data_IF_694935054903
#
_entry.id   IF_694935054903
#
_cell.length_a   1.000
_cell.length_b   1.000
_cell.length_c   1.000
_cell.angle_alpha   90.00
_cell.angle_beta   90.00
_cell.angle_gamma   90.00
#
_symmetry.space_group_name_H-M   'P 1'
#
loop_
_entity.id
_entity.type
_entity.pdbx_description
1 polymer ?
#
# COMPACT_ATOMS: atom_id res chain seq x y z
N UNK A 1 28.73 -2.48 47.66
CA UNK A 1 29.24 -2.99 49.00
C UNK A 1 30.66 -3.09 48.95
N UNK A 2 31.91 -2.95 49.93
CA UNK A 2 33.14 -3.11 49.97
C UNK A 2 33.63 -4.16 49.52
N UNK A 3 34.63 -4.35 48.74
CA UNK A 3 35.62 -5.38 48.43
C UNK A 3 37.01 -4.30 48.39
N UNK A 4 37.83 -4.41 48.92
CA UNK A 4 38.91 -5.69 49.35
C UNK A 4 39.97 -4.77 49.12
N UNK A 5 41.01 -4.66 49.64
CA UNK A 5 42.19 -3.57 49.71
C UNK A 5 43.16 -4.93 49.24
N UNK A 6 43.80 -4.91 47.90
CA UNK A 6 45.19 -5.87 48.51
C UNK A 6 46.48 -4.20 48.04
N UNK A 7 46.76 -3.89 48.90
CA UNK A 7 48.43 -3.08 49.12
C UNK A 7 49.31 -3.91 48.82
N UNK A 8 49.51 -3.93 47.57
CA UNK A 8 51.07 -4.44 47.15
C UNK A 8 51.49 -3.43 45.87
N UNK A 9 52.53 -2.64 45.86
CA UNK A 9 53.81 -2.70 46.52
C UNK A 9 54.99 -2.44 45.35
N UNK A 10 55.00 -1.04 45.38
CA UNK A 10 56.46 -0.85 45.03
C UNK A 10 56.74 0.44 45.23
N UNK A 11 57.30 0.56 46.38
CA UNK A 11 58.41 1.82 46.77
C UNK A 11 59.80 1.57 46.29
N UNK A 12 60.41 2.42 45.72
CA UNK A 12 61.97 1.99 45.24
C UNK A 12 62.68 1.91 45.65
N UNK A 13 63.92 0.50 45.50
CA UNK A 13 65.06 0.28 45.53
C UNK A 13 66.05 -0.39 44.02
N UNK A 14 66.72 0.51 43.61
CA UNK A 14 67.88 -0.13 42.64
C UNK A 14 67.48 -0.39 41.02
N UNK A 15 67.18 0.23 40.51
CA UNK A 15 67.64 -0.34 38.59
C UNK A 15 66.65 -0.52 37.46
N UNK A 16 66.16 0.07 37.29
CA UNK A 16 65.68 -0.36 35.47
C UNK A 16 64.33 0.66 35.50
N UNK A 17 63.70 1.37 34.74
CA UNK A 17 62.64 1.21 34.28
C UNK A 17 61.34 1.42 35.18
N UNK A 18 60.69 2.93 35.32
CA UNK A 18 59.36 3.50 35.10
C UNK A 18 58.54 2.22 34.92
N UNK A 19 57.75 1.89 35.56
CA UNK A 19 56.35 1.19 35.15
C UNK A 19 55.29 0.35 36.00
N UNK A 20 54.36 1.70 36.45
CA UNK A 20 53.28 0.60 37.30
C UNK A 20 51.97 0.55 36.67
N UNK A 21 52.02 -0.73 36.90
CA UNK A 21 50.38 -1.29 36.19
C UNK A 21 49.83 -0.63 36.77
N UNK A 22 48.80 -0.29 36.32
CA UNK A 22 47.15 0.00 36.68
C UNK A 22 45.98 -0.08 35.87
N UNK A 23 45.69 -1.66 36.19
CA UNK A 23 44.98 -2.15 35.05
C UNK A 23 43.53 -2.80 35.91
N UNK A 24 42.94 -2.12 36.04
CA UNK A 24 41.29 -2.04 36.00
C UNK A 24 41.04 -1.07 35.61
N UNK A 25 40.19 -1.42 33.98
CA UNK A 25 39.10 -0.74 33.17
C UNK A 25 39.55 -1.22 31.73
N UNK A 26 38.52 -2.16 31.55
CA UNK A 26 37.22 -2.28 30.60
C UNK A 26 36.98 -3.40 29.89
N UNK A 27 35.35 -3.75 29.99
CA UNK A 27 35.30 -5.08 29.78
C UNK A 27 35.36 -4.66 28.21
N UNK A 28 35.55 -6.08 27.48
CA UNK A 28 35.12 -6.66 26.19
C UNK A 28 34.32 -6.05 24.99
N UNK A 29 34.73 -4.47 24.81
CA UNK A 29 34.48 -4.16 23.29
C UNK A 29 35.36 -4.44 22.58
N UNK A 30 34.86 -5.87 21.66
CA UNK A 30 35.41 -5.83 20.45
C UNK A 30 35.56 -4.77 19.79
N UNK A 31 35.74 -3.85 19.38
CA UNK A 31 35.62 -2.92 18.21
C UNK A 31 37.41 -2.63 18.03
N UNK A 32 37.67 -3.63 17.30
CA UNK A 32 38.65 -4.05 16.37
C UNK A 32 38.52 -3.21 15.04
N UNK A 33 38.00 -2.16 14.59
CA UNK A 33 37.68 -1.70 13.45
C UNK A 33 37.18 -0.86 12.79
N UNK A 34 37.43 0.37 13.74
CA UNK A 34 37.20 1.97 12.77
C UNK A 34 37.38 1.94 10.94
N UNK A 35 36.24 0.97 10.55
CA UNK A 35 36.21 1.67 9.07
C UNK A 35 35.34 2.09 8.80
N UNK A 36 35.89 3.48 8.44
CA UNK A 36 35.62 5.12 7.72
C UNK A 36 34.10 4.35 6.99
N UNK A 37 33.10 3.28 7.38
CA UNK A 37 31.75 3.33 6.54
C UNK A 37 30.94 4.18 7.13
N UNK A 38 30.74 5.36 5.79
CA UNK A 38 29.87 6.46 6.29
C UNK A 38 28.31 5.85 6.29
N UNK A 39 27.44 6.40 6.71
CA UNK A 39 25.93 6.17 7.28
C UNK A 39 25.57 5.34 6.25
N UNK A 40 26.10 4.99 4.99
CA UNK A 40 25.17 3.74 4.66
C UNK A 40 26.57 3.36 3.00
N UNK A 41 25.59 2.66 2.06
CA UNK A 41 26.65 1.69 1.42
C UNK A 41 26.80 2.60 -0.20
N UNK A 42 27.63 2.90 -0.62
CA UNK A 42 27.43 3.35 -1.95
C UNK A 42 26.58 2.90 -2.86
N UNK A 43 25.48 3.02 -3.79
CA UNK A 43 24.67 3.11 -4.63
C UNK A 43 23.48 2.24 -4.02
N UNK A 44 23.40 2.19 -2.72
CA UNK A 44 22.53 1.32 -1.72
C UNK A 44 21.17 2.53 -1.91
N UNK A 45 20.15 1.64 -2.29
CA UNK A 45 19.12 2.18 -2.13
C UNK A 45 17.93 2.00 -1.19
N UNK A 46 16.90 2.74 -0.99
CA UNK A 46 15.66 2.88 0.63
C UNK A 46 14.72 3.30 0.52
N UNK A 47 13.61 3.21 0.84
CA UNK A 47 12.45 3.46 0.64
C UNK A 47 12.32 3.79 2.03
N UNK A 48 12.32 5.48 2.29
CA UNK A 48 11.85 6.01 3.00
C UNK A 48 10.68 6.98 3.14
N UNK A 49 9.73 7.28 3.58
CA UNK A 49 8.51 7.83 3.69
C UNK A 49 7.87 8.01 2.29
N UNK A 50 8.13 6.95 1.51
CA UNK A 50 7.75 7.08 -0.18
C UNK A 50 8.57 8.03 -0.69
N UNK A 51 10.10 7.96 -0.68
CA UNK A 51 10.93 8.95 -1.04
C UNK A 51 12.00 7.87 -1.35
N UNK A 52 12.62 7.88 -2.39
CA UNK A 52 14.18 6.93 -2.87
C UNK A 52 14.82 7.80 -2.47
N UNK A 53 16.18 6.93 -1.42
CA UNK A 53 16.95 7.06 -0.83
C UNK A 53 18.09 6.65 -1.79
N UNK A 54 19.18 7.13 -2.31
CA UNK A 54 20.67 6.39 -2.85
C UNK A 54 21.40 7.09 -2.19
N UNK A 55 22.62 6.13 -1.68
CA UNK A 55 23.86 6.49 -1.07
C UNK A 55 24.71 7.22 -2.04
N UNK A 56 25.28 8.43 -1.62
CA UNK A 56 26.39 8.97 -2.60
C UNK A 56 27.36 8.10 -2.39
N UNK A 57 28.24 8.36 -3.92
CA UNK A 57 29.37 7.76 -3.77
C UNK A 57 30.47 7.98 -2.99
N UNK A 58 30.43 9.31 -2.46
CA UNK A 58 31.11 9.71 -1.02
C UNK A 58 31.07 9.13 0.03
N UNK A 59 29.82 8.06 0.07
CA UNK A 59 29.33 7.85 1.31
C UNK A 59 29.05 8.81 2.65
N UNK A 60 28.89 9.98 2.50
CA UNK A 60 28.48 10.81 3.52
C UNK A 60 27.08 11.02 3.42
N UNK A 61 26.35 10.84 2.62
CA UNK A 61 24.65 11.04 2.99
C UNK A 61 23.81 10.14 2.04
N UNK A 62 22.76 10.85 2.40
CA UNK A 62 21.28 10.02 1.24
C UNK A 62 21.36 11.38 -0.15
N UNK A 63 21.08 11.06 -1.48
CA UNK A 63 20.21 11.53 -2.12
C UNK A 63 18.95 11.03 -2.05
N UNK A 64 17.92 11.75 -2.07
CA UNK A 64 16.65 12.15 -1.58
C UNK A 64 16.26 12.51 -2.62
N UNK A 65 15.32 11.27 -3.14
CA UNK A 65 14.42 12.02 -4.88
C UNK A 65 12.86 11.84 -4.41
N UNK A 66 11.76 12.03 -5.18
CA UNK A 66 10.71 11.78 -5.29
C UNK A 66 10.52 10.19 -6.63
N UNK A 67 9.85 9.47 -6.56
CA UNK A 67 9.94 8.89 -7.87
C UNK A 67 8.90 9.56 -8.83
N UNK A 68 8.95 9.79 -10.03
CA UNK A 68 8.41 9.97 -10.95
C UNK A 68 6.79 10.18 -10.72
N UNK A 69 6.04 10.89 -12.15
CA UNK A 69 4.79 10.31 -11.32
C UNK A 69 3.88 9.48 -12.04
N UNK A 70 3.20 8.57 -11.70
CA UNK A 70 2.43 7.31 -11.76
C UNK A 70 3.67 5.93 -11.31
N UNK A 71 4.63 6.41 -10.11
CA UNK A 71 5.65 5.19 -9.45
C UNK A 71 5.27 5.88 -7.84
N UNK A 72 6.00 4.63 -7.26
CA UNK A 72 5.83 4.65 -6.03
C UNK A 72 7.07 4.23 -5.22
N UNK A 73 7.39 4.50 -4.54
CA UNK A 73 8.85 3.99 -3.75
C UNK A 73 8.14 2.75 -3.01
N UNK A 74 8.68 1.53 -2.96
CA UNK A 74 8.38 0.05 -2.61
C UNK A 74 9.33 -0.88 -2.70
N UNK A 75 9.78 -1.43 -1.65
CA UNK A 75 10.91 -2.34 -1.77
C UNK A 75 12.34 -1.89 -2.71
N UNK A 76 12.83 -0.59 -2.39
CA UNK A 76 14.03 0.34 -2.13
C UNK A 76 13.96 0.39 -4.03
N UNK A 77 13.07 0.57 -4.84
CA UNK A 77 13.31 1.09 -5.95
C UNK A 77 11.78 2.00 -6.26
N UNK A 78 11.58 3.08 -7.23
CA UNK A 78 10.82 3.58 -7.77
C UNK A 78 9.75 2.75 -8.83
N UNK A 79 8.49 1.89 -8.66
CA UNK A 79 8.00 0.96 -9.19
C UNK A 79 6.91 2.06 -10.07
N UNK A 80 6.36 0.80 -10.75
CA UNK A 80 4.71 1.75 -11.73
C UNK A 80 3.69 1.35 -10.11
N UNK A 81 3.06 2.32 -9.98
CA UNK A 81 1.59 2.20 -9.25
C UNK A 81 0.67 1.55 -9.75
N UNK A 82 0.20 0.65 -9.27
CA UNK A 82 -0.90 -0.58 -9.84
C UNK A 82 -2.07 0.05 -9.74
N UNK A 83 -2.26 0.53 -8.31
CA UNK A 83 -3.59 1.34 -8.12
C UNK A 83 -3.59 2.27 -6.59
N UNK A 84 -4.23 3.86 -6.67
CA UNK A 84 -3.99 4.28 -5.80
C UNK A 84 -4.60 3.96 -4.28
N UNK A 85 -3.62 3.89 -3.33
CA UNK A 85 -3.19 3.32 -1.78
C UNK A 85 -4.67 3.44 -1.38
N UNK A 86 -5.22 2.55 -0.92
CA UNK A 86 -6.62 2.46 -0.21
C UNK A 86 -8.24 2.62 -1.08
N UNK A 87 -8.01 3.20 -2.11
CA UNK A 87 -9.23 3.36 -3.56
C UNK A 87 -9.79 1.84 -2.99
N UNK A 88 -10.79 2.00 -3.40
CA UNK A 88 -12.13 1.22 -3.62
C UNK A 88 -12.81 1.50 -5.22
N UNK A 89 -12.93 -0.37 -5.84
CA UNK A 89 -13.08 0.08 -7.03
C UNK A 89 -14.29 -1.68 -7.16
N UNK A 90 -15.15 -1.86 -8.12
CA UNK A 90 -16.08 -3.06 -7.98
C UNK A 90 -16.04 -3.17 -9.13
N UNK A 91 -15.72 -4.85 -8.57
CA UNK A 91 -15.68 -6.14 -9.93
C UNK A 91 -16.85 -6.57 -10.07
N UNK A 92 -16.99 -7.78 -10.87
CA UNK A 92 -18.42 -8.89 -11.04
C UNK A 92 -18.51 -9.65 -9.71
N UNK A 93 -17.36 -9.81 -8.88
CA UNK A 93 -17.17 -10.31 -7.31
C UNK A 93 -17.57 -9.35 -6.15
N UNK A 94 -17.72 -8.63 -6.68
CA UNK A 94 -18.10 -7.31 -5.31
C UNK A 94 -16.80 -6.09 -5.34
N UNK A 95 -16.67 -5.57 -4.11
CA UNK A 95 -15.87 -4.68 -3.76
C UNK A 95 -14.50 -5.27 -3.80
N UNK A 96 -13.24 -4.39 -4.21
CA UNK A 96 -11.68 -5.05 -3.39
C UNK A 96 -11.01 -3.55 -3.23
N UNK A 97 -9.91 -3.28 -2.53
CA UNK A 97 -9.52 -2.21 -2.40
C UNK A 97 -8.15 -2.25 -2.11
N UNK A 98 -7.53 -1.35 -2.89
CA UNK A 98 -6.05 -1.12 -2.93
C UNK A 98 -5.43 -1.21 -1.51
N UNK A 99 -3.64 -2.49 -1.95
CA UNK A 99 -3.23 -2.17 -0.29
C UNK A 99 -2.53 -0.40 -0.58
N UNK A 100 -2.09 -0.50 0.85
CA UNK A 100 -1.24 0.55 1.07
C UNK A 100 -0.20 1.11 0.77
N UNK A 101 0.40 -0.05 0.08
CA UNK A 101 1.26 0.17 -0.73
C UNK A 101 1.42 0.52 -2.17
N UNK A 102 -0.35 0.40 -2.52
CA UNK A 102 -0.49 0.69 -3.78
C UNK A 102 0.08 -0.13 -5.21
N UNK A 103 0.13 -1.87 -4.55
CA UNK A 103 1.28 -2.28 -5.74
C UNK A 103 0.02 -3.50 -6.08
N UNK A 104 -1.07 -3.77 -4.62
CA UNK A 104 -2.25 -4.72 -4.90
C UNK A 104 -3.43 -4.60 -4.96
N UNK A 105 -4.18 -5.20 -5.45
CA UNK A 105 -5.24 -5.25 -5.00
C UNK A 105 -5.80 -6.45 -4.02
N UNK A 106 -6.35 -6.08 -3.31
CA UNK A 106 -7.12 -7.37 -2.52
C UNK A 106 -7.87 -8.24 -3.18
N UNK A 107 -8.57 -9.45 -2.53
CA UNK A 107 -9.29 -10.51 -2.95
C UNK A 107 -10.81 -9.83 -2.56
N UNK A 108 -11.56 -9.48 -3.80
CA UNK A 108 -12.81 -8.99 -3.56
C UNK A 108 -13.70 -10.01 -2.77
N UNK A 109 -14.34 -8.50 -2.02
CA UNK A 109 -15.32 -8.81 -0.95
C UNK A 109 -16.81 -8.98 -1.84
N UNK A 110 -17.96 -9.52 -1.77
CA UNK A 110 -18.66 -9.77 -2.22
C UNK A 110 -20.00 -8.65 -1.25
N UNK A 111 -21.05 -7.69 -2.07
CA UNK A 111 -21.62 -6.98 -1.32
C UNK A 111 -22.97 -7.65 -0.61
N UNK A 112 -23.46 -7.72 0.46
CA UNK A 112 -24.21 -8.12 0.92
C UNK A 112 -25.60 -8.50 0.38
N UNK A 113 -26.51 -9.17 0.74
CA UNK A 113 -27.74 -9.56 -0.04
C UNK A 113 -28.41 -8.42 -0.39
N UNK A 114 -29.01 -8.72 -1.72
CA UNK A 114 -29.99 -7.00 -2.31
C UNK A 114 -29.19 -6.08 -2.26
N UNK A 115 -27.82 -5.99 -2.46
CA UNK A 115 -26.88 -4.98 -2.49
C UNK A 115 -26.41 -4.98 -3.99
N UNK A 116 -25.63 -3.92 -4.72
CA UNK A 116 -25.21 -3.65 -6.06
C UNK A 116 -23.80 -3.01 -5.36
N UNK A 117 -22.74 -3.49 -6.34
CA UNK A 117 -21.87 -2.44 -6.61
C UNK A 117 -21.38 -1.24 -7.53
N UNK A 118 -21.43 -0.28 -6.46
CA UNK A 118 -21.30 0.86 -7.68
C UNK A 118 -19.82 1.63 -7.32
N UNK A 119 -19.01 2.03 -8.16
CA UNK A 119 -18.00 3.40 -7.68
C UNK A 119 -16.87 2.96 -6.08
N UNK A 120 -17.04 1.36 -6.06
CA UNK A 120 -16.09 0.83 -5.14
C UNK A 120 -17.62 0.48 -3.62
N UNK A 121 -18.58 1.05 -4.04
CA UNK A 121 -19.39 0.65 -2.75
C UNK A 121 -20.40 -0.19 -2.80
N UNK A 122 -20.92 -0.90 -1.74
CA UNK A 122 -22.22 -1.36 -1.75
C UNK A 122 -23.37 -0.24 -1.50
N UNK A 123 -24.40 -0.32 -2.36
CA UNK A 123 -25.59 0.25 -2.51
C UNK A 123 -26.96 -1.04 -2.37
N UNK A 124 -28.19 -0.56 -1.76
CA UNK A 124 -29.01 -1.10 -1.89
C UNK A 124 -29.85 -1.57 -3.16
N UNK A 125 -29.94 -2.52 -3.61
CA UNK A 125 -30.70 -2.65 -5.21
C UNK A 125 -32.02 -2.17 -5.31
N UNK A 126 -32.34 -1.32 -6.11
CA UNK A 126 -33.69 -0.53 -6.44
C UNK A 126 -34.52 -1.27 -7.37
N UNK A 127 -33.92 -2.41 -8.27
CA UNK A 127 -34.74 -3.30 -8.62
C UNK A 127 -33.87 -4.60 -8.86
N UNK A 128 -34.94 -5.47 -9.41
CA UNK A 128 -33.82 -7.28 -9.35
C UNK A 128 -33.26 -7.11 -10.39
N UNK A 129 -32.11 -7.42 -10.74
CA UNK A 129 -31.02 -7.51 -11.82
C UNK A 129 -31.30 -8.59 -12.63
N UNK A 130 -31.57 -7.36 -13.84
CA UNK A 130 -32.51 -8.16 -15.61
C UNK A 130 -33.72 -7.99 -15.27
N UNK A 131 -34.60 -7.80 -14.11
CA UNK A 131 -35.68 -7.09 -14.25
C UNK A 131 -36.29 -6.74 -15.58
N UNK A 132 -37.31 -6.35 -16.03
CA UNK A 132 -38.11 -5.81 -17.16
C UNK A 132 -39.19 -5.31 -16.63
N UNK A 133 -39.59 -4.36 -17.08
CA UNK A 133 -40.94 -3.32 -16.46
C UNK A 133 -41.06 -2.54 -17.84
N UNK A 134 -42.45 -1.89 -18.00
CA UNK A 134 -43.33 -1.03 -18.18
C UNK A 134 -43.71 0.00 -17.66
N UNK A 135 -42.77 1.47 -18.23
CA UNK A 135 -43.41 2.47 -17.54
C UNK A 135 -43.56 3.66 -19.07
N UNK A 136 -44.88 3.80 -18.95
CA UNK A 136 -46.12 4.37 -19.99
C UNK A 136 -45.11 3.53 -21.20
N UNK A 137 -44.33 4.46 -22.39
CA UNK A 137 -44.35 3.84 -23.69
C UNK A 137 -42.70 3.42 -23.62
N UNK A 138 -42.28 3.21 -22.30
CA UNK A 138 -41.12 2.80 -22.34
C UNK A 138 -40.60 1.57 -21.88
N UNK A 139 -39.80 0.56 -22.04
CA UNK A 139 -39.50 -0.34 -21.92
C UNK A 139 -38.25 0.12 -20.90
N UNK A 140 -38.11 -0.94 -19.56
CA UNK A 140 -37.34 -0.47 -18.61
C UNK A 140 -36.60 -2.00 -18.50
N UNK A 141 -35.21 -1.59 -18.09
CA UNK A 141 -34.12 -2.97 -18.07
C UNK A 141 -33.58 -2.65 -16.67
N UNK A 142 -33.58 -3.52 -15.66
CA UNK A 142 -32.96 -3.40 -14.48
C UNK A 142 -31.23 -3.45 -14.89
N UNK A 143 -30.34 -2.98 -14.39
CA UNK A 143 -28.85 -2.93 -15.29
C UNK A 143 -28.65 -4.19 -13.92
N UNK A 144 -27.30 -5.12 -14.12
CA UNK A 144 -26.99 -6.38 -13.81
C UNK A 144 -26.41 -6.31 -12.45
N UNK A 145 -25.80 -4.73 -11.85
CA UNK A 145 -26.11 -4.59 -10.28
C UNK A 145 -27.10 -3.98 -9.73
N UNK A 146 -28.33 -3.99 -10.27
CA UNK A 146 -29.49 -4.23 -9.39
C UNK A 146 -29.66 -2.40 -8.90
N UNK A 147 -29.09 -1.26 -9.47
CA UNK A 147 -29.04 0.28 -8.90
C UNK A 147 -29.43 1.09 -9.97
N UNK A 148 -30.28 0.57 -10.97
CA UNK A 148 -30.66 1.53 -11.95
C UNK A 148 -31.30 0.60 -12.99
N UNK A 149 -32.36 1.60 -13.76
CA UNK A 149 -33.25 1.61 -14.90
C UNK A 149 -32.84 1.74 -15.89
N UNK A 150 -32.01 0.77 -16.85
CA UNK A 150 -32.18 1.38 -18.35
C UNK A 150 -33.70 1.84 -19.18
N UNK A 151 -33.78 2.71 -19.57
CA UNK A 151 -34.75 3.24 -20.36
C UNK A 151 -34.72 3.11 -22.03
N UNK A 152 -35.41 2.30 -22.92
CA UNK A 152 -35.60 1.95 -24.30
C UNK A 152 -37.41 2.71 -24.50
N UNK A 153 -37.56 3.95 -24.95
CA UNK A 153 -38.69 4.31 -25.66
C UNK A 153 -39.12 3.55 -26.96
N UNK A 154 -40.49 2.89 -26.86
CA UNK A 154 -40.76 2.43 -27.95
C UNK A 154 -41.06 3.38 -29.03
N UNK A 155 -40.80 2.66 -29.90
CA UNK A 155 -41.32 3.39 -31.44
C UNK A 155 -42.97 4.21 -31.72
N UNK A 156 -43.12 5.00 -32.64
CA UNK A 156 -44.40 5.32 -32.63
C UNK A 156 -45.49 4.08 -32.40
N UNK A 157 -45.19 3.19 -33.82
CA UNK A 157 -46.54 1.90 -33.81
C UNK A 157 -45.95 0.64 -32.84
N UNK A 158 -45.18 1.49 -31.47
CA UNK A 158 -45.13 0.04 -30.30
C UNK A 158 -45.70 0.60 -29.11
N UNK A 159 -46.28 -0.78 -28.44
CA UNK A 159 -46.59 -0.13 -26.87
C UNK A 159 -45.79 -1.29 -26.27
N UNK A 160 -45.40 -0.81 -24.68
CA UNK A 160 -44.94 -1.47 -24.01
C UNK A 160 -45.98 -2.31 -23.46
N UNK A 161 -45.68 -3.94 -23.59
CA UNK A 161 -45.95 -4.71 -23.32
C UNK A 161 -45.09 -6.20 -22.54
N UNK A 162 -45.49 -6.47 -20.89
CA UNK A 162 -44.40 -6.96 -20.65
C UNK A 162 -42.60 -6.95 -20.52
N UNK A 163 -42.43 -5.31 -20.09
CA UNK A 163 -41.60 -5.23 -20.52
C UNK A 163 -40.40 -4.99 -21.58
N UNK A 164 -41.15 -5.19 -22.99
CA UNK A 164 -40.77 -5.16 -23.96
C UNK A 164 -41.57 -4.09 -24.87
N UNK A 165 -40.67 -3.59 -26.00
CA UNK A 165 -41.50 -2.91 -26.84
C UNK A 165 -42.00 -4.00 -28.09
N UNK A 166 -43.76 -4.06 -28.17
CA UNK A 166 -44.11 -4.85 -29.19
C UNK A 166 -45.14 -3.96 -29.93
N UNK A 167 -45.03 -4.20 -31.57
CA UNK A 167 -45.78 -3.67 -32.65
C UNK A 167 -47.02 -3.84 -32.22
N UNK A 168 -47.99 -2.92 -32.68
CA UNK A 168 -49.44 -2.76 -32.81
C UNK A 168 -50.14 -3.58 -33.86
N UNK A 169 -51.08 -4.57 -33.65
CA UNK A 169 -51.60 -5.08 -34.87
C UNK A 169 -52.32 -4.42 -35.49
N UNK A 170 -52.32 -4.26 -36.50
CA UNK A 170 -52.96 -3.30 -37.51
C UNK A 170 -52.23 -1.68 -37.47
N UNK A 171 -51.11 -1.74 -37.98
CA UNK A 171 -50.74 -0.75 -38.83
C UNK A 171 -51.39 -0.44 -40.02
#
# INVERSE_FOLDING_TARGET
MRGARVLTGCLALLALAVGCDDDDAVGDGADAGMTRQGPCSVGESVCVEGRLRTCLEDETGWLVERCDEGTVCVEDACVPQVCEPGSRECTDEGVRTCAADGQSWSSPTACPTDHGCLDGVCLARTCTPGETACGDKVALTCDADGLRWNRAPCAAAERCIDGACTAEPGG
#
